data_IF_730637443012
#
_entry.id   IF_730637443012
#
_cell.length_a   1.000
_cell.length_b   1.000
_cell.length_c   1.000
_cell.angle_alpha   90.00
_cell.angle_beta   90.00
_cell.angle_gamma   90.00
#
_symmetry.space_group_name_H-M   'P 1'
#
loop_
_entity.id
_entity.type
_entity.pdbx_description
1 polymer ?
#
# COMPACT_ATOMS: atom_id res chain seq x y z
N UNK A 1 -28.97 34.28 16.67
CA UNK A 1 -28.19 33.45 17.10
C UNK A 1 -28.48 31.99 17.32
N UNK A 2 -28.22 31.14 16.23
CA UNK A 2 -28.38 29.77 16.25
C UNK A 2 -26.88 29.24 16.97
N UNK A 3 -27.22 28.91 18.16
CA UNK A 3 -26.04 27.78 18.87
C UNK A 3 -26.17 26.00 18.10
N UNK A 4 -25.43 25.81 16.70
CA UNK A 4 -25.53 24.50 16.84
C UNK A 4 -25.62 23.70 18.19
N UNK A 5 -26.41 23.17 18.63
CA UNK A 5 -26.19 22.59 20.09
C UNK A 5 -25.12 21.35 20.49
N UNK A 6 -23.94 21.62 21.41
CA UNK A 6 -23.41 20.46 21.48
C UNK A 6 -24.27 20.00 22.59
N UNK A 7 -25.14 19.23 22.83
CA UNK A 7 -26.01 18.34 24.10
C UNK A 7 -25.43 17.31 24.24
N UNK A 8 -25.83 17.01 25.79
CA UNK A 8 -25.33 15.79 26.49
C UNK A 8 -25.50 14.66 25.68
N UNK A 9 -24.61 13.42 24.99
CA UNK A 9 -24.47 12.53 24.34
C UNK A 9 -24.86 12.68 22.84
N UNK A 10 -24.18 13.74 22.13
CA UNK A 10 -24.05 14.35 20.77
C UNK A 10 -22.75 13.62 20.51
N UNK A 11 -22.73 13.11 19.43
CA UNK A 11 -21.60 12.35 18.67
C UNK A 11 -20.90 13.30 17.63
N UNK A 12 -19.58 13.69 17.59
CA UNK A 12 -19.04 14.19 16.93
C UNK A 12 -18.28 12.99 16.00
N UNK A 13 -18.16 13.07 14.18
CA UNK A 13 -17.42 12.14 14.15
C UNK A 13 -16.32 12.83 13.27
N UNK A 14 -14.91 12.23 13.67
CA UNK A 14 -13.41 12.80 12.62
C UNK A 14 -13.19 12.00 11.57
N UNK A 15 -13.08 12.61 10.54
CA UNK A 15 -12.45 11.80 9.38
C UNK A 15 -11.01 12.39 9.40
N UNK A 16 -9.82 11.28 9.13
CA UNK A 16 -8.34 12.12 8.46
C UNK A 16 -8.93 12.23 6.97
N UNK A 17 -8.27 13.46 6.34
CA UNK A 17 -8.11 13.59 5.16
C UNK A 17 -7.24 12.10 4.39
N UNK A 18 -7.57 12.84 3.04
CA UNK A 18 -7.38 11.50 2.09
C UNK A 18 -5.47 11.15 2.53
N UNK A 19 -5.61 9.81 2.08
CA UNK A 19 -3.79 8.92 2.90
C UNK A 19 -3.15 9.46 4.18
N UNK A 20 -4.48 10.23 5.09
CA UNK A 20 -4.05 10.40 6.40
C UNK A 20 -4.52 9.20 7.49
N UNK A 21 -4.05 8.39 8.57
CA UNK A 21 -4.81 8.13 9.69
C UNK A 21 -4.33 8.14 10.94
N UNK A 22 -5.31 7.90 11.93
CA UNK A 22 -5.03 7.97 13.50
C UNK A 22 -3.27 7.06 13.51
N UNK A 23 -3.06 7.20 14.76
CA UNK A 23 -1.49 6.51 14.74
C UNK A 23 -2.16 4.66 14.78
N UNK A 24 -3.60 4.22 15.44
CA UNK A 24 -4.15 2.97 15.46
C UNK A 24 -4.55 2.39 13.61
N UNK A 25 -4.06 3.75 12.59
CA UNK A 25 -4.34 3.01 11.22
C UNK A 25 -5.54 2.98 11.15
N UNK A 26 -6.88 3.81 11.80
CA UNK A 26 -7.75 3.86 11.38
C UNK A 26 -8.44 5.09 10.65
N UNK A 27 -9.18 5.76 9.88
CA UNK A 27 -9.03 6.80 9.37
C UNK A 27 -10.27 8.10 9.80
N UNK A 28 -11.38 7.35 10.95
CA UNK A 28 -12.14 7.48 11.86
C UNK A 28 -12.42 7.18 13.09
N UNK A 29 -12.58 8.39 13.84
CA UNK A 29 -13.04 8.12 15.37
C UNK A 29 -14.40 8.94 15.49
N UNK A 30 -14.71 8.65 16.46
CA UNK A 30 -16.10 9.22 17.17
C UNK A 30 -15.67 9.75 18.63
N UNK A 31 -16.21 11.03 18.87
CA UNK A 31 -16.12 11.87 19.88
C UNK A 31 -17.64 11.79 20.78
N UNK A 32 -18.09 11.88 22.32
CA UNK A 32 -19.24 12.13 22.52
C UNK A 32 -19.08 13.42 23.60
N UNK A 33 -20.25 13.95 23.38
CA UNK A 33 -20.52 15.34 24.69
C UNK A 33 -20.42 14.60 25.66
N UNK A 34 -19.46 14.78 27.09
CA UNK A 34 -19.97 14.58 28.16
C UNK A 34 -20.94 15.92 28.91
N UNK A 35 -21.31 15.22 30.19
CA UNK A 35 -22.42 15.94 31.07
C UNK A 35 -21.42 17.26 31.24
N UNK A 36 -20.18 17.28 31.32
CA UNK A 36 -19.91 18.48 31.85
C UNK A 36 -19.65 19.34 30.48
N UNK A 37 -20.26 19.29 29.46
CA UNK A 37 -20.12 20.48 28.44
C UNK A 37 -19.18 20.18 27.52
N UNK A 38 -17.94 19.29 27.73
CA UNK A 38 -16.97 18.76 26.82
C UNK A 38 -17.09 17.89 26.31
N UNK A 39 -15.96 17.79 24.96
CA UNK A 39 -16.51 16.39 24.12
C UNK A 39 -15.40 15.65 24.82
N UNK A 40 -15.22 14.05 25.18
CA UNK A 40 -14.40 12.85 25.23
C UNK A 40 -13.10 12.65 24.40
N UNK A 41 -12.19 13.05 25.45
CA UNK A 41 -10.56 13.04 24.75
C UNK A 41 -10.48 11.42 24.07
N UNK A 42 -11.22 10.81 23.49
CA UNK A 42 -10.80 9.55 23.11
C UNK A 42 -10.64 9.65 21.41
N UNK A 43 -10.29 11.12 20.90
CA UNK A 43 -9.88 11.21 19.75
C UNK A 43 -8.84 11.94 20.03
N UNK A 44 -7.58 10.88 19.01
CA UNK A 44 -6.03 11.63 19.37
C UNK A 44 -6.12 13.13 18.49
N UNK A 45 -4.92 13.77 19.00
CA UNK A 45 -4.76 15.55 18.18
C UNK A 45 -4.96 15.27 16.84
N UNK A 46 -3.75 14.19 16.35
CA UNK A 46 -3.49 13.75 14.77
C UNK A 46 -3.49 13.16 13.96
N UNK A 47 -3.61 13.67 12.73
CA UNK A 47 -3.89 12.18 11.59
C UNK A 47 -2.74 12.66 11.14
N UNK A 48 -1.62 11.88 10.90
CA UNK A 48 -0.45 11.21 10.16
C UNK A 48 -0.04 11.36 8.83
N UNK A 49 0.35 11.46 7.68
CA UNK A 49 0.27 10.65 6.42
C UNK A 49 1.62 9.11 7.21
N UNK A 50 0.49 7.73 6.64
CA UNK A 50 1.75 6.84 7.49
C UNK A 50 2.49 6.40 6.35
N UNK A 51 3.89 5.75 6.60
CA UNK A 51 5.16 5.56 5.49
C UNK A 51 4.91 4.03 5.26
N UNK A 52 4.66 3.53 4.52
CA UNK A 52 5.19 2.55 4.34
C UNK A 52 6.69 1.56 3.98
N UNK A 53 7.00 0.92 3.79
CA UNK A 53 8.73 0.32 3.67
C UNK A 53 9.42 1.09 2.74
N UNK A 54 10.63 1.28 2.93
CA UNK A 54 11.11 2.12 1.97
C UNK A 54 11.55 1.07 0.78
N UNK A 55 11.13 1.61 -0.94
CA UNK A 55 11.13 1.12 -1.99
C UNK A 55 12.19 0.48 -2.21
N UNK A 56 12.98 -0.54 -2.44
CA UNK A 56 13.46 -0.78 -2.88
C UNK A 56 14.35 -1.02 -3.93
N UNK A 57 15.10 -0.07 -4.40
CA UNK A 57 15.68 0.41 -5.84
C UNK A 57 16.69 -0.63 -6.47
N UNK A 58 17.19 -1.83 -4.90
CA UNK A 58 18.16 -2.20 -5.60
C UNK A 58 17.68 -3.63 -6.12
N UNK A 59 16.65 -3.84 -6.71
CA UNK A 59 16.02 -5.22 -7.23
C UNK A 59 16.70 -5.67 -8.41
N UNK A 60 17.04 -6.88 -8.60
CA UNK A 60 17.98 -7.46 -9.98
C UNK A 60 16.79 -7.06 -11.36
N UNK A 61 17.36 -6.55 -12.14
CA UNK A 61 16.84 -6.00 -13.46
C UNK A 61 15.83 -5.26 -13.41
N UNK A 62 15.80 -4.35 -12.24
CA UNK A 62 14.28 -3.47 -11.74
C UNK A 62 14.49 -2.41 -12.49
N UNK A 63 14.02 -1.26 -12.80
CA UNK A 63 13.92 -0.17 -12.71
C UNK A 63 12.77 0.18 -11.67
N UNK A 64 12.58 1.38 -11.23
CA UNK A 64 12.12 2.25 -10.29
C UNK A 64 11.56 3.36 -10.55
N UNK A 65 10.55 4.33 -10.44
CA UNK A 65 10.28 5.37 -11.10
C UNK A 65 10.37 6.60 -9.81
N UNK A 66 10.11 6.20 -8.68
CA UNK A 66 9.85 6.55 -7.43
C UNK A 66 10.49 6.39 -6.58
N UNK A 67 10.44 6.85 -5.43
CA UNK A 67 11.06 6.76 -4.01
C UNK A 67 10.36 6.99 -3.19
N UNK A 68 8.74 7.80 -3.18
CA UNK A 68 7.75 8.28 -2.39
C UNK A 68 6.95 7.17 -1.82
N UNK A 69 6.95 6.68 -0.55
CA UNK A 69 6.74 5.68 0.17
C UNK A 69 5.54 5.99 1.39
N UNK A 70 5.33 7.36 1.26
CA UNK A 70 3.49 7.59 2.25
C UNK A 70 2.60 6.90 1.21
N UNK A 71 1.42 7.29 2.71
CA UNK A 71 0.41 6.41 2.04
C UNK A 71 -0.37 7.83 0.96
N UNK A 72 -0.48 6.75 0.09
CA UNK A 72 -1.62 6.98 -1.35
C UNK A 72 -0.30 7.20 -2.49
N UNK A 73 1.22 7.13 -2.28
CA UNK A 73 1.96 6.66 -3.09
C UNK A 73 2.11 5.82 -4.15
N UNK A 74 2.39 5.84 -5.36
CA UNK A 74 2.31 4.53 -6.47
C UNK A 74 3.82 4.61 -7.09
N UNK A 75 4.03 3.75 -6.62
CA UNK A 75 5.41 3.14 -7.55
C UNK A 75 5.40 2.41 -8.68
N UNK A 76 6.05 2.76 -9.90
CA UNK A 76 6.10 1.81 -10.52
C UNK A 76 7.24 0.97 -11.14
N UNK A 77 7.35 -0.38 -10.73
CA UNK A 77 8.27 -0.97 -11.24
C UNK A 77 8.70 -1.89 -12.65
N UNK A 78 9.68 -1.82 -13.30
CA UNK A 78 9.83 -1.87 -14.72
C UNK A 78 10.98 -3.02 -14.73
N UNK A 79 10.87 -4.16 -15.44
CA UNK A 79 11.33 -4.64 -15.73
C UNK A 79 12.83 -4.34 -16.69
N UNK A 80 14.18 -4.73 -16.64
CA UNK A 80 14.84 -4.90 -17.95
C UNK A 80 14.78 -5.34 -18.88
N UNK A 81 15.59 -5.22 -19.97
CA UNK A 81 15.24 -6.32 -21.15
C UNK A 81 15.66 -7.68 -21.17
N UNK A 82 14.24 -8.13 -21.46
CA UNK A 82 14.70 -10.07 -21.56
C UNK A 82 14.10 -10.28 -19.87
N UNK A 83 13.90 -9.65 -18.62
CA UNK A 83 13.08 -9.82 -17.16
C UNK A 83 11.86 -9.60 -17.78
N UNK A 84 10.91 -10.78 -16.78
CA UNK A 84 9.81 -10.74 -16.32
C UNK A 84 9.74 -10.97 -15.14
N UNK A 85 8.24 -10.66 -14.82
CA UNK A 85 7.83 -11.19 -12.99
C UNK A 85 7.71 -12.40 -13.40
N UNK A 86 6.78 -13.00 -12.59
CA UNK A 86 6.67 -14.50 -12.17
C UNK A 86 5.63 -14.72 -12.94
N UNK A 87 4.42 -13.64 -13.06
CA UNK A 87 3.21 -13.82 -14.35
C UNK A 87 3.97 -13.45 -15.56
N UNK A 88 5.00 -13.48 -15.94
CA UNK A 88 5.38 -13.04 -17.24
C UNK A 88 4.80 -11.59 -17.82
N UNK A 89 4.48 -10.57 -16.83
CA UNK A 89 4.36 -8.98 -16.71
C UNK A 89 5.33 -8.15 -16.93
N UNK A 90 5.99 -7.51 -17.51
CA UNK A 90 7.52 -6.31 -17.65
C UNK A 90 7.15 -5.27 -16.35
N UNK A 91 5.97 -4.83 -16.27
CA UNK A 91 5.62 -3.72 -14.93
C UNK A 91 4.84 -4.28 -14.16
N UNK A 92 5.18 -3.55 -13.06
CA UNK A 92 4.54 -3.77 -11.51
C UNK A 92 4.07 -2.01 -11.53
N UNK A 93 3.00 -1.82 -10.55
CA UNK A 93 2.93 -0.59 -9.65
C UNK A 93 2.02 -1.07 -8.59
N UNK A 94 2.80 -0.90 -7.42
CA UNK A 94 2.79 -0.95 -6.12
C UNK A 94 2.10 0.78 -5.56
N UNK A 95 1.22 0.57 -4.40
CA UNK A 95 0.69 1.33 -3.95
C UNK A 95 0.73 1.39 -2.15
N UNK A 96 1.01 2.47 -1.52
CA UNK A 96 1.31 2.83 -0.59
C UNK A 96 0.04 3.08 0.36
N UNK A 97 -0.86 1.84 1.13
CA UNK A 97 -2.10 2.24 2.08
C UNK A 97 -1.63 3.04 3.11
N UNK A 98 -2.75 3.30 3.81
CA UNK A 98 -3.40 4.32 5.06
C UNK A 98 -2.80 3.14 6.10
N UNK A 99 -2.66 2.00 5.99
CA UNK A 99 -2.38 1.02 6.78
C UNK A 99 -0.79 1.24 6.94
N UNK A 100 -0.25 1.74 6.29
CA UNK A 100 0.82 1.89 6.36
C UNK A 100 1.87 0.69 5.36
N UNK A 101 0.98 0.05 4.48
CA UNK A 101 1.43 -1.42 4.26
C UNK A 101 1.87 -0.89 2.32
N UNK A 102 2.67 -1.57 1.68
CA UNK A 102 2.35 -1.43 0.55
C UNK A 102 1.00 -2.30 -0.09
N UNK A 103 -0.21 -2.48 -1.30
CA UNK A 103 -1.09 -3.63 -1.23
C UNK A 103 -0.51 -4.62 -1.70
N UNK A 104 0.69 -4.21 -2.83
CA UNK A 104 1.43 -5.62 -2.92
C UNK A 104 2.91 -6.06 -2.27
N UNK A 105 3.22 -7.50 -2.39
CA UNK A 105 4.49 -7.73 -1.92
C UNK A 105 5.54 -7.23 -2.47
N UNK A 106 6.98 -7.10 -2.60
CA UNK A 106 7.89 -6.83 -3.50
C UNK A 106 8.66 -8.49 -4.22
N UNK A 107 9.02 -7.96 -5.17
CA UNK A 107 9.24 -8.95 -6.53
C UNK A 107 10.32 -8.96 -7.23
N UNK A 108 10.83 -9.79 -6.92
CA UNK A 108 12.26 -9.05 -8.34
C UNK A 108 11.90 -9.97 -9.65
N UNK A 109 12.68 -9.02 -10.70
CA UNK A 109 12.39 -9.80 -11.85
C UNK A 109 13.12 -10.55 -12.40
N UNK A 110 12.97 -11.94 -12.76
CA UNK A 110 13.55 -12.73 -13.11
C UNK A 110 13.48 -13.03 -14.87
N UNK A 111 15.03 -13.29 -15.51
CA UNK A 111 15.20 -13.47 -16.44
C UNK A 111 14.56 -14.64 -17.00
N UNK A 112 13.89 -14.75 -18.02
CA UNK A 112 12.94 -15.71 -18.80
C UNK A 112 14.20 -16.65 -19.10
N UNK A 113 14.37 -17.74 -18.06
CA UNK A 113 15.11 -18.59 -19.15
C UNK A 113 14.10 -19.06 -20.22
N UNK A 114 14.19 -19.07 -21.39
CA UNK A 114 13.79 -19.43 -22.47
C UNK A 114 13.13 -20.87 -22.53
N UNK A 115 11.34 -21.23 -22.19
CA UNK A 115 10.95 -22.36 -21.98
C UNK A 115 12.37 -23.32 -22.43
N UNK A 116 12.70 -24.04 -22.26
CA UNK A 116 13.16 -25.33 -22.25
C UNK A 116 12.01 -26.22 -22.15
N UNK A 117 11.44 -26.44 -22.98
CA UNK A 117 10.10 -27.45 -22.86
C UNK A 117 9.97 -28.38 -21.85
N UNK A 118 8.85 -29.19 -20.75
CA UNK A 118 9.22 -29.54 -20.34
C UNK A 118 9.18 -30.88 -20.45
N UNK A 119 9.96 -31.35 -21.39
CA UNK A 119 9.62 -32.77 -21.67
C UNK A 119 11.36 -33.42 -21.29
N UNK A 120 11.79 -33.94 -20.26
CA UNK A 120 12.65 -34.63 -20.15
C UNK A 120 12.47 -35.47 -18.70
N UNK A 121 11.51 -35.53 -18.60
CA UNK A 121 11.08 -37.23 -17.99
C UNK A 121 10.63 -38.65 -19.43
N UNK A 122 11.59 -38.91 -19.86
CA UNK A 122 10.92 -39.85 -20.50
C UNK A 122 11.70 -40.38 -21.75
N UNK A 123 12.66 -40.47 -22.29
CA UNK A 123 12.91 -41.35 -23.70
C UNK A 123 12.83 -41.19 -24.77
N UNK A 124 13.55 -41.22 -25.77
CA UNK A 124 13.91 -41.54 -27.07
C UNK A 124 13.29 -40.36 -28.17
N UNK A 125 13.79 -39.44 -28.80
CA UNK A 125 13.39 -38.95 -30.35
C UNK A 125 14.10 -39.32 -31.26
N UNK A 126 13.26 -39.84 -32.09
CA UNK A 126 14.28 -40.18 -33.31
C UNK A 126 14.57 -39.16 -34.19
N UNK A 127 15.71 -39.44 -34.77
CA UNK A 127 16.44 -38.29 -35.81
C UNK A 127 16.05 -39.05 -36.98
N UNK A 128 15.39 -38.38 -38.31
CA UNK A 128 15.53 -38.38 -39.22
C UNK A 128 16.48 -37.63 -40.36
#
# INVERSE_FOLDING_TARGET
>A
MTQSGNRYLDVATYTCIENHAFQDGTTTKKASCLSSGQWDNSVPSACIRPQCPTVSSSLSYTTVNSSDHGAGAAVRYECSQNATFSDGSSVRTRRCLVSGHWDSTEEACGKGYREITPHQFGGWAKLC
#
